data_IF_260769972226
#
_entry.id   IF_260769972226
#
_cell.length_a   1.000
_cell.length_b   1.000
_cell.length_c   1.000
_cell.angle_alpha   90.00
_cell.angle_beta   90.00
_cell.angle_gamma   90.00
#
_symmetry.space_group_name_H-M   'P 1'
#
loop_
_entity.id
_entity.type
_entity.pdbx_description
1 polymer ?
#
# COMPACT_ATOMS: atom_id res chain seq x y z
N UNK A 1 9.85 -19.79 24.86
CA UNK A 1 11.03 -18.71 24.18
C UNK A 1 10.30 -18.08 23.14
N UNK A 2 10.32 -17.06 23.50
CA UNK A 2 9.64 -15.97 22.56
C UNK A 2 10.58 -16.48 21.00
N UNK A 3 9.82 -16.15 19.82
CA UNK A 3 10.56 -15.94 18.65
C UNK A 3 11.17 -14.63 18.63
N UNK A 4 12.50 -14.16 17.94
CA UNK A 4 12.60 -12.85 17.94
C UNK A 4 11.66 -11.89 17.10
N UNK A 5 11.89 -10.73 17.75
CA UNK A 5 10.88 -9.62 17.30
C UNK A 5 11.24 -9.40 15.85
N UNK A 6 10.38 -9.09 14.82
CA UNK A 6 10.83 -9.04 12.94
C UNK A 6 10.71 -8.56 13.33
N UNK A 7 10.64 -7.04 14.05
CA UNK A 7 11.43 -5.36 13.83
C UNK A 7 12.55 -5.69 14.45
N UNK A 8 13.42 -5.57 14.14
CA UNK A 8 14.87 -4.64 14.72
C UNK A 8 15.76 -3.59 14.73
N UNK A 9 14.67 -2.77 14.20
CA UNK A 9 15.59 -1.21 14.00
C UNK A 9 15.06 -0.22 15.25
N UNK A 10 15.74 1.15 15.51
CA UNK A 10 15.50 1.70 16.61
C UNK A 10 13.94 2.19 16.80
N UNK A 11 13.37 2.20 15.64
CA UNK A 11 11.65 1.84 15.87
C UNK A 11 10.69 0.89 15.85
N UNK A 12 11.38 -0.97 15.63
CA UNK A 12 10.87 -1.86 15.55
C UNK A 12 10.03 -1.91 15.99
N UNK A 13 9.80 -1.68 17.82
CA UNK A 13 9.04 -2.04 18.78
C UNK A 13 7.88 -1.14 18.65
N UNK A 14 7.77 0.19 17.72
CA UNK A 14 6.62 0.91 18.00
C UNK A 14 5.85 0.16 16.45
N UNK A 15 6.54 -0.25 15.63
CA UNK A 15 6.20 -0.83 14.18
C UNK A 15 5.46 -1.92 14.90
N UNK A 16 5.95 -3.04 15.99
CA UNK A 16 5.26 -4.19 16.07
C UNK A 16 3.91 -3.84 16.75
N UNK A 17 4.31 -3.18 18.19
CA UNK A 17 2.40 -2.36 18.78
C UNK A 17 1.95 -2.04 17.62
N UNK A 18 2.16 -1.47 16.60
CA UNK A 18 1.44 -0.86 15.73
C UNK A 18 0.34 -2.36 15.14
N UNK A 19 1.49 -3.24 14.21
CA UNK A 19 0.93 -4.65 13.95
C UNK A 19 0.00 -5.57 14.80
N UNK A 20 0.36 -5.15 16.09
CA UNK A 20 -0.12 -6.26 16.91
C UNK A 20 -1.78 -5.68 17.29
N UNK A 21 -1.85 -4.44 17.51
CA UNK A 21 -3.27 -3.96 17.40
C UNK A 21 -4.20 -3.99 16.31
N UNK A 22 -3.15 -4.27 15.19
CA UNK A 22 -4.37 -4.27 13.85
C UNK A 22 -4.69 -5.53 13.95
N UNK A 23 -4.06 -6.58 13.97
CA UNK A 23 -4.17 -8.01 14.17
C UNK A 23 -5.01 -8.22 15.10
N UNK A 24 -4.87 -7.77 16.71
CA UNK A 24 -6.47 -7.69 17.24
C UNK A 24 -7.33 -6.98 17.05
N UNK A 25 -7.49 -6.26 16.05
CA UNK A 25 -8.87 -5.75 15.59
C UNK A 25 -9.36 -6.87 14.68
N UNK A 26 -8.93 -7.88 14.30
CA UNK A 26 -9.25 -9.23 13.67
C UNK A 26 -8.88 -8.60 11.99
N UNK A 27 -8.23 -7.89 11.89
CA UNK A 27 -7.27 -8.00 10.55
C UNK A 27 -6.49 -8.99 10.16
N UNK A 28 -6.14 -9.68 9.22
CA UNK A 28 -5.17 -10.87 8.79
C UNK A 28 -3.40 -9.76 9.22
N UNK A 29 -3.76 -8.67 8.33
CA UNK A 29 -2.52 -7.77 7.93
C UNK A 29 -1.02 -8.34 7.76
N UNK A 30 -0.93 -9.07 6.91
CA UNK A 30 -0.31 -10.18 6.73
C UNK A 30 0.93 -9.08 5.51
N UNK A 31 0.32 -8.88 4.33
CA UNK A 31 0.92 -8.14 3.50
C UNK A 31 1.73 -6.99 4.02
N UNK A 32 0.86 -6.31 4.88
CA UNK A 32 1.02 -4.85 5.60
C UNK A 32 2.56 -5.20 6.79
N UNK A 33 2.19 -6.12 7.83
CA UNK A 33 3.20 -6.65 8.15
C UNK A 33 4.30 -7.26 7.50
N UNK A 34 4.55 -8.08 6.62
CA UNK A 34 5.62 -8.33 5.48
C UNK A 34 6.12 -6.63 4.91
N UNK A 35 5.58 -6.35 4.40
CA UNK A 35 6.03 -5.28 3.79
C UNK A 35 6.74 -4.31 4.71
N UNK A 36 5.68 -4.07 6.35
CA UNK A 36 6.35 -3.13 7.19
C UNK A 36 8.01 -3.82 8.13
N UNK A 37 8.03 -4.94 7.75
CA UNK A 37 8.87 -5.82 8.13
C UNK A 37 10.19 -5.42 7.24
N UNK A 38 9.86 -5.41 5.86
CA UNK A 38 11.40 -4.81 5.19
C UNK A 38 11.27 -3.38 5.13
N UNK A 39 10.43 -2.73 5.46
CA UNK A 39 10.93 -1.25 5.76
C UNK A 39 11.99 -0.97 6.93
N UNK A 40 11.67 -1.80 8.37
CA UNK A 40 12.20 -2.05 9.62
C UNK A 40 13.69 -2.53 9.00
N UNK A 41 13.74 -3.47 8.04
CA UNK A 41 15.10 -4.15 7.88
C UNK A 41 16.01 -3.02 7.11
N UNK A 42 15.43 -2.37 6.16
CA UNK A 42 16.30 -1.25 5.56
C UNK A 42 16.79 -0.08 6.70
N UNK A 43 15.89 0.13 7.57
CA UNK A 43 15.84 1.06 8.82
C UNK A 43 17.58 0.53 9.86
N UNK A 44 17.13 -0.58 10.11
CA UNK A 44 18.37 -1.48 10.72
C UNK A 44 19.56 -1.64 10.36
N UNK A 45 19.42 -2.10 8.75
CA UNK A 45 21.20 -1.82 7.78
C UNK A 45 21.50 -0.56 7.67
N UNK A 46 20.88 0.75 8.11
CA UNK A 46 21.10 1.85 8.28
C UNK A 46 21.73 2.54 9.26
N UNK A 47 21.88 1.48 10.33
CA UNK A 47 21.51 1.76 11.90
C UNK A 47 20.52 3.07 12.40
N UNK A 48 19.83 3.57 11.73
CA UNK A 48 18.73 4.75 11.60
C UNK A 48 18.03 4.76 13.33
N UNK A 49 18.11 5.83 13.61
CA UNK A 49 17.54 6.02 15.03
C UNK A 49 16.58 6.50 15.29
N UNK A 50 15.80 6.76 14.00
CA UNK A 50 14.69 7.37 14.21
C UNK A 50 14.29 7.25 12.54
N UNK A 51 12.73 7.53 11.96
CA UNK A 51 12.22 7.94 11.03
C UNK A 51 12.59 9.03 10.95
N UNK A 52 13.22 9.86 9.81
CA UNK A 52 13.55 11.45 9.06
C UNK A 52 13.02 11.42 7.41
N UNK A 53 12.85 12.17 7.15
CA UNK A 53 12.65 13.09 6.23
C UNK A 53 13.77 12.38 5.07
N UNK A 54 14.88 12.36 5.64
CA UNK A 54 16.14 11.94 4.89
C UNK A 54 16.08 10.58 4.42
N UNK A 55 15.96 9.70 5.73
CA UNK A 55 15.43 8.11 5.78
C UNK A 55 14.34 7.85 5.02
N UNK A 56 13.43 8.31 5.15
CA UNK A 56 12.15 8.37 4.09
C UNK A 56 12.55 7.86 2.39
N UNK A 57 13.15 9.05 2.62
CA UNK A 57 13.58 9.59 0.96
C UNK A 57 14.70 8.30 0.56
N UNK A 58 16.08 7.99 0.91
CA UNK A 58 16.36 6.28 0.70
C UNK A 58 15.76 6.10 0.80
N UNK A 59 15.16 5.58 1.65
CA UNK A 59 14.18 4.02 1.38
C UNK A 59 13.46 4.21 -0.02
N UNK A 60 12.97 5.35 -0.22
CA UNK A 60 12.50 5.55 -1.60
C UNK A 60 12.79 5.19 -2.79
N UNK A 61 14.25 5.62 -2.76
CA UNK A 61 15.06 5.29 -3.85
C UNK A 61 15.61 4.22 -3.57
N UNK A 62 15.29 3.62 -2.61
CA UNK A 62 15.95 2.00 -2.68
C UNK A 62 14.95 0.77 -3.69
N UNK A 63 13.04 1.43 -3.42
CA UNK A 63 12.39 0.64 -4.16
C UNK A 63 12.25 1.37 -5.39
N UNK A 64 13.11 2.04 -5.91
CA UNK A 64 12.69 2.77 -7.56
C UNK A 64 12.33 1.85 -8.90
N UNK A 65 12.83 0.23 -8.45
CA UNK A 65 13.28 -0.77 -9.02
C UNK A 65 11.45 -1.23 -9.47
N UNK A 66 10.75 -0.48 -8.65
CA UNK A 66 9.54 -1.24 -8.14
C UNK A 66 8.65 -0.42 -9.25
N UNK A 67 6.93 -1.13 -9.69
CA UNK A 67 6.23 -0.31 -10.49
C UNK A 67 5.70 1.08 -9.39
N UNK A 68 5.31 2.24 -9.97
CA UNK A 68 4.85 3.38 -9.15
C UNK A 68 3.64 3.06 -8.29
N UNK A 69 2.67 2.01 -8.85
CA UNK A 69 1.61 1.55 -7.68
C UNK A 69 2.05 1.08 -6.54
N UNK A 70 3.12 0.04 -6.69
CA UNK A 70 3.87 -0.61 -5.51
C UNK A 70 4.56 0.15 -4.91
N UNK A 71 5.01 1.35 -5.35
CA UNK A 71 5.90 2.16 -4.31
C UNK A 71 5.13 2.67 -3.68
N UNK A 72 3.80 3.42 -4.38
CA UNK A 72 2.93 3.89 -3.55
C UNK A 72 2.22 3.46 -2.36
N UNK A 73 1.65 2.37 -2.74
CA UNK A 73 1.50 0.86 -1.56
C UNK A 73 2.25 0.88 -0.51
N UNK A 74 3.44 0.79 -0.55
CA UNK A 74 4.80 1.03 0.59
C UNK A 74 4.91 1.49 0.90
N UNK A 75 4.61 3.07 0.63
CA UNK A 75 4.51 4.13 1.13
C UNK A 75 3.29 4.97 1.87
N UNK A 76 1.97 4.70 1.24
CA UNK A 76 1.04 4.63 2.09
C UNK A 76 0.80 3.61 3.62
N UNK A 77 1.20 2.26 3.68
CA UNK A 77 1.45 1.43 5.06
C UNK A 77 2.31 2.19 5.77
N UNK A 78 3.59 2.90 5.36
CA UNK A 78 4.42 3.22 6.12
C UNK A 78 3.83 5.21 6.42
N UNK A 79 3.19 5.45 5.81
CA UNK A 79 2.10 6.43 6.33
C UNK A 79 1.34 6.48 7.34
N UNK A 80 0.35 5.74 7.00
CA UNK A 80 -0.04 5.31 8.18
C UNK A 80 0.12 4.66 9.32
N UNK A 81 1.59 3.56 9.32
CA UNK A 81 1.98 3.31 10.68
C UNK A 81 2.34 4.79 11.57
N UNK A 82 3.04 5.64 10.50
CA UNK A 82 3.86 7.12 11.28
C UNK A 82 2.17 7.91 11.74
N UNK A 83 1.18 7.58 10.96
CA UNK A 83 0.01 8.29 11.94
C UNK A 83 -0.32 7.96 12.90
N UNK A 84 -0.26 6.29 13.07
CA UNK A 84 -0.27 5.68 14.53
C UNK A 84 0.42 6.05 15.36
N UNK A 85 1.69 6.41 15.12
CA UNK A 85 2.68 6.43 16.26
C UNK A 85 2.41 8.04 16.50
N UNK A 86 2.02 8.95 15.75
CA UNK A 86 1.91 10.19 15.75
C UNK A 86 1.06 10.61 17.11
N UNK A 87 0.17 9.89 17.13
CA UNK A 87 -1.03 9.92 18.31
C UNK A 87 -0.17 10.10 19.91
N UNK A 88 1.29 9.39 19.80
CA UNK A 88 2.25 9.14 20.96
C UNK A 88 3.11 10.08 21.35
N UNK A 89 3.84 10.07 20.06
CA UNK A 89 4.53 10.59 19.73
C UNK A 89 5.02 11.96 18.26
N UNK A 90 3.85 13.25 18.86
CA UNK A 90 3.43 14.38 18.03
C UNK A 90 4.94 14.86 17.40
N UNK A 91 5.44 14.95 17.47
CA UNK A 91 6.74 15.57 16.80
C UNK A 91 7.31 14.22 16.06
N UNK A 92 6.84 13.01 15.65
CA UNK A 92 7.33 12.03 14.83
C UNK A 92 6.81 12.51 13.06
N UNK A 93 8.07 11.82 12.76
CA UNK A 93 8.09 12.49 11.30
C UNK A 93 6.96 11.38 10.10
N UNK A 94 6.03 12.16 9.80
CA UNK A 94 5.59 11.57 9.01
C UNK A 94 4.62 12.04 7.46
N UNK A 95 5.60 10.72 6.79
CA UNK A 95 5.48 11.58 5.50
C UNK A 95 4.32 11.68 4.18
N UNK A 96 4.26 12.98 3.59
CA UNK A 96 3.58 13.73 2.66
C UNK A 96 3.20 12.88 1.62
N UNK A 97 1.55 12.80 1.51
CA UNK A 97 1.30 11.66 0.38
C UNK A 97 1.48 12.72 -1.09
N UNK A 98 1.73 13.67 -0.63
CA UNK A 98 2.14 14.68 -2.13
C UNK A 98 3.17 14.30 -3.01
N UNK A 99 4.30 13.73 -2.36
CA UNK A 99 5.32 13.10 -3.14
C UNK A 99 5.63 11.65 -3.10
N UNK A 100 4.45 11.04 -2.95
CA UNK A 100 4.24 9.73 -3.20
C UNK A 100 4.31 9.54 -5.17
N UNK A 101 4.42 8.69 -5.73
CA UNK A 101 4.45 8.27 -6.39
C UNK A 101 3.00 8.21 -7.31
N UNK A 102 2.01 8.88 -8.36
CA UNK A 102 0.70 9.04 -8.88
C UNK A 102 0.10 7.60 -8.58
N UNK A 103 -1.28 7.69 -8.09
CA UNK A 103 -1.97 6.55 -8.31
C UNK A 103 -1.80 5.86 -9.44
N UNK A 104 -1.82 4.63 -9.90
CA UNK A 104 -1.75 3.88 -11.47
C UNK A 104 -2.96 5.12 -11.31
N UNK A 105 -3.79 5.55 -12.45
CA UNK A 105 -5.03 5.82 -13.52
C UNK A 105 -5.63 4.69 -12.94
N UNK A 106 -6.99 4.23 -12.40
CA UNK A 106 -7.89 3.69 -12.50
C UNK A 106 -7.75 3.23 -13.74
N UNK A 107 -7.82 2.33 -14.09
CA UNK A 107 -8.00 2.24 -15.60
C UNK A 107 -9.34 3.03 -15.98
N UNK A 108 -9.39 4.05 -15.96
CA UNK A 108 -10.89 4.64 -16.61
C UNK A 108 -11.66 3.31 -17.11
N UNK A 109 -12.67 2.82 -16.54
CA UNK A 109 -13.71 2.75 -17.71
C UNK A 109 -13.64 3.41 -18.46
N UNK A 110 -13.04 2.21 -20.03
CA UNK A 110 -13.36 2.15 -20.80
C UNK A 110 -14.05 3.33 -21.48
N UNK A 111 -14.04 4.81 -21.53
CA UNK A 111 -15.41 5.23 -22.38
C UNK A 111 -15.64 5.06 -23.28
N UNK A 112 -16.73 4.24 -23.79
CA UNK A 112 -16.70 3.41 -24.98
C UNK A 112 -17.15 4.77 -26.05
N UNK A 113 -17.06 4.98 -27.31
CA UNK A 113 -17.03 5.65 -28.01
C UNK A 113 -18.39 5.54 -28.46
N UNK A 114 -19.59 5.80 -29.11
CA UNK A 114 -21.08 5.76 -29.70
C UNK A 114 -20.55 4.76 -30.70
N UNK A 115 -19.95 4.73 -31.29
CA UNK A 115 -19.33 3.25 -32.42
C UNK A 115 -18.79 2.18 -31.51
N UNK A 116 -18.58 1.94 -30.25
CA UNK A 116 -18.07 0.75 -29.59
C UNK A 116 -19.71 0.79 -29.15
N UNK A 117 -20.39 1.09 -28.34
CA UNK A 117 -21.34 1.28 -27.80
C UNK A 117 -22.65 0.82 -28.47
N UNK A 118 -22.48 0.98 -29.85
CA UNK A 118 -23.57 0.60 -30.70
C UNK A 118 -23.10 -0.74 -31.20
N UNK A 119 -21.96 -1.02 -31.60
CA UNK A 119 -21.22 -2.25 -31.38
C UNK A 119 -21.51 -3.65 -30.24
N UNK A 120 -21.15 -3.02 -29.05
CA UNK A 120 -21.90 -3.74 -27.69
C UNK A 120 -23.43 -4.33 -27.87
N UNK A 121 -24.02 -2.82 -27.93
CA UNK A 121 -25.33 -3.34 -28.27
C UNK A 121 -26.12 -3.75 -29.54
N UNK A 122 -25.44 -4.26 -30.54
CA UNK A 122 -25.77 -5.11 -31.92
C UNK A 122 -25.17 -6.38 -30.78
N UNK A 123 -24.16 -6.39 -30.33
CA UNK A 123 -23.80 -7.96 -29.83
C UNK A 123 -24.26 -8.82 -29.13
N UNK A 124 -25.00 -7.77 -27.99
CA UNK A 124 -25.61 -8.16 -26.56
C UNK A 124 -27.38 -8.74 -27.06
N UNK A 125 -27.90 -7.51 -28.25
CA UNK A 125 -28.97 -8.19 -29.55
C UNK A 125 -29.32 -9.44 -29.98
N UNK A 126 -27.64 -9.61 -30.65
CA UNK A 126 -27.54 -10.77 -31.28
C UNK A 126 -27.33 -12.11 -30.06
N UNK A 127 -26.58 -12.10 -29.29
CA UNK A 127 -26.83 -12.82 -28.34
C UNK A 127 -28.02 -12.97 -27.86
N UNK A 128 -28.91 -12.57 -27.33
CA UNK A 128 -30.25 -12.42 -26.76
C UNK A 128 -31.01 -13.16 -28.02
N UNK A 129 -31.21 -13.14 -28.90
CA UNK A 129 -31.61 -13.53 -30.08
C UNK A 129 -31.28 -15.17 -30.43
N UNK A 130 -29.81 -15.41 -29.91
CA UNK A 130 -29.25 -16.53 -30.02
C UNK A 130 -29.86 -17.84 -28.91
N UNK A 131 -29.78 -16.94 -27.72
CA UNK A 131 -29.16 -17.44 -25.96
C UNK A 131 -30.99 -17.40 -25.28
N UNK A 132 -31.08 -15.92 -25.82
CA UNK A 132 -32.64 -16.41 -25.27
C UNK A 132 -33.39 -17.29 -26.12
N UNK A 133 -33.39 -18.62 -24.91
CA UNK A 133 -34.75 -18.93 -25.30
C UNK A 133 -35.74 -18.30 -24.46
N UNK A 134 -37.07 -18.08 -25.56
CA UNK A 134 -38.45 -16.88 -25.17
C UNK A 134 -38.76 -18.32 -24.31
N UNK A 135 -38.56 -18.21 -23.04
CA UNK A 135 -38.83 -18.84 -22.18
C UNK A 135 -39.93 -19.46 -22.21
#
# INVERSE_FOLDING_TARGET
MSPPAPFTSAIGPAIARYVALKQALGRRFDTQRYLLARFDGFLAARHATDLTAETFSAWGSSITHLMPSGRRMRMQIVRQFCLYRRRSEPVCFVPDPSQFPPPQPRRRPHVFSEDEIARLLCAAGALRRWGASPL
#
